data_IF_327071497505
#
_entry.id   IF_327071497505
#
_cell.length_a   1.000
_cell.length_b   1.000
_cell.length_c   1.000
_cell.angle_alpha   90.00
_cell.angle_beta   90.00
_cell.angle_gamma   90.00
#
_symmetry.space_group_name_H-M   'P 1'
#
loop_
_entity.id
_entity.type
_entity.pdbx_description
1 polymer ?
#
# COMPACT_ATOMS: atom_id res chain seq x y z
N UNK A 1 -12.20 -21.94 -3.26
CA UNK A 1 -12.99 -20.46 -3.95
C UNK A 1 -12.42 -19.41 -2.96
N UNK A 2 -11.90 -18.76 -3.21
CA UNK A 2 -11.19 -17.84 -2.75
C UNK A 2 -11.99 -16.66 -2.62
N UNK A 3 -12.43 -16.74 -1.12
CA UNK A 3 -13.34 -15.75 -0.53
C UNK A 3 -13.11 -14.28 -0.40
N UNK A 4 -11.40 -14.13 -0.67
CA UNK A 4 -10.56 -12.93 -0.32
C UNK A 4 -11.46 -11.99 -2.23
N UNK A 5 -11.24 -12.85 -3.19
CA UNK A 5 -11.61 -12.46 -4.71
C UNK A 5 -12.55 -11.99 -4.86
N UNK A 6 -13.56 -12.88 -4.03
CA UNK A 6 -15.22 -12.20 -4.14
C UNK A 6 -15.03 -10.36 -3.32
N UNK A 7 -14.43 -10.52 -2.51
CA UNK A 7 -14.60 -9.42 -1.82
C UNK A 7 -13.26 -8.32 -1.63
N UNK A 8 -12.79 -8.40 -2.64
CA UNK A 8 -11.31 -7.53 -3.14
C UNK A 8 -11.47 -5.91 -2.76
N UNK A 9 -12.50 -5.21 -3.08
CA UNK A 9 -12.77 -4.04 -2.57
C UNK A 9 -12.46 -3.75 -1.44
N UNK A 10 -13.08 -4.45 -0.47
CA UNK A 10 -12.65 -4.16 1.27
C UNK A 10 -11.49 -4.98 1.53
N UNK A 11 -11.15 -5.73 0.96
CA UNK A 11 -9.69 -5.72 1.11
C UNK A 11 -8.54 -4.96 0.79
N UNK A 12 -8.89 -3.59 -0.17
CA UNK A 12 -8.50 -3.04 -0.46
C UNK A 12 -8.15 -1.91 0.21
N UNK A 13 -9.73 -1.85 0.18
CA UNK A 13 -9.91 -0.47 1.28
C UNK A 13 -9.02 -0.63 2.50
N UNK A 14 -8.91 -1.73 2.89
CA UNK A 14 -8.82 -2.23 4.55
C UNK A 14 -7.19 -2.60 4.79
N UNK A 15 -6.25 -2.52 3.38
CA UNK A 15 -4.87 -2.23 2.92
C UNK A 15 -4.18 -1.22 2.76
N UNK A 16 -4.74 -0.71 1.64
CA UNK A 16 -3.89 1.19 1.26
C UNK A 16 -5.05 1.92 2.12
N UNK A 17 -3.81 2.37 2.65
CA UNK A 17 -4.33 3.72 3.79
C UNK A 17 -4.07 5.23 3.12
N UNK A 18 -4.28 5.98 3.33
CA UNK A 18 -4.63 7.06 2.87
C UNK A 18 -3.26 7.82 3.51
N UNK A 19 -2.32 8.52 2.66
CA UNK A 19 -0.83 9.17 3.63
C UNK A 19 -1.56 10.63 3.90
N UNK A 20 -1.28 10.95 4.91
CA UNK A 20 -1.20 12.37 5.68
C UNK A 20 -0.54 12.97 5.42
N UNK A 21 -1.15 14.56 4.88
CA UNK A 21 0.31 15.67 4.87
C UNK A 21 0.47 16.05 5.86
N UNK A 22 -0.25 16.21 6.89
CA UNK A 22 0.22 16.49 8.13
C UNK A 22 -0.03 15.93 9.61
N UNK A 23 1.15 14.41 9.26
CA UNK A 23 0.79 13.87 10.31
C UNK A 23 0.41 14.50 12.01
N UNK A 24 1.27 15.38 12.27
CA UNK A 24 1.36 16.09 13.53
C UNK A 24 0.59 17.20 13.81
N UNK A 25 -0.59 17.13 12.89
CA UNK A 25 -1.64 18.42 12.22
C UNK A 25 -1.44 19.38 11.54
N UNK A 26 -1.96 20.35 12.05
CA UNK A 26 -1.93 21.72 11.36
C UNK A 26 -0.70 23.05 12.06
N UNK A 27 -0.21 23.63 10.96
CA UNK A 27 0.51 24.71 11.65
C UNK A 27 0.77 25.39 12.79
N UNK A 28 0.97 24.93 13.96
CA UNK A 28 1.15 25.49 15.22
C UNK A 28 0.03 25.03 16.47
N UNK A 29 -0.37 23.65 15.42
CA UNK A 29 -1.42 22.60 16.84
C UNK A 29 0.04 22.35 18.08
N UNK A 30 -0.68 22.94 18.89
CA UNK A 30 0.11 22.27 20.37
C UNK A 30 0.14 20.61 20.92
N UNK A 31 -0.52 19.92 19.78
CA UNK A 31 -0.52 18.31 19.95
C UNK A 31 1.00 17.75 19.37
N UNK A 32 1.04 17.18 19.71
CA UNK A 32 2.69 16.51 18.91
C UNK A 32 4.27 17.30 18.91
N UNK A 33 4.09 18.29 19.87
CA UNK A 33 5.33 18.88 19.66
C UNK A 33 6.64 18.58 19.71
N UNK A 34 6.10 17.55 21.43
CA UNK A 34 7.32 17.15 21.67
C UNK A 34 7.54 15.91 21.40
N UNK A 35 6.62 15.45 20.58
CA UNK A 35 6.71 13.52 20.06
C UNK A 35 7.39 13.45 18.58
N UNK A 36 7.89 12.30 18.81
CA UNK A 36 8.39 11.87 17.20
C UNK A 36 7.06 12.16 16.59
N UNK A 37 6.85 12.17 14.94
CA UNK A 37 5.39 11.94 14.12
C UNK A 37 5.63 10.44 13.61
N UNK A 38 4.53 10.05 13.91
CA UNK A 38 4.35 8.69 13.20
C UNK A 38 3.72 8.63 12.67
N UNK A 39 4.02 7.65 11.79
CA UNK A 39 3.08 7.37 10.07
C UNK A 39 1.83 6.78 10.43
N UNK A 40 1.52 5.89 11.66
CA UNK A 40 0.16 5.53 11.76
C UNK A 40 -0.15 5.41 13.29
N UNK A 41 -1.16 5.79 14.03
CA UNK A 41 -1.62 5.63 15.60
C UNK A 41 -1.83 4.01 15.85
N UNK A 42 -1.96 3.36 14.82
CA UNK A 42 -2.31 1.54 14.82
C UNK A 42 -1.40 0.54 14.49
N UNK A 43 -0.92 -0.38 14.95
CA UNK A 43 0.03 -1.33 14.60
C UNK A 43 -0.06 -1.69 13.15
N UNK A 44 0.77 -2.23 12.07
CA UNK A 44 0.92 -1.98 11.26
C UNK A 44 0.39 -3.64 10.92
N UNK A 45 -0.66 -4.03 9.65
CA UNK A 45 -1.45 -5.04 9.39
C UNK A 45 -0.38 -5.55 8.52
N UNK A 46 -0.44 -7.04 8.36
CA UNK A 46 -0.28 -7.79 7.05
C UNK A 46 -0.79 -7.36 5.93
N UNK A 47 -0.21 -6.63 5.06
CA UNK A 47 -0.81 -6.24 3.44
C UNK A 47 -0.68 -4.78 3.74
N UNK A 48 -0.84 -3.91 4.54
CA UNK A 48 -1.48 -2.77 4.14
C UNK A 48 0.04 -1.81 3.73
N UNK A 49 -0.21 -0.65 3.33
CA UNK A 49 0.55 -0.22 2.50
C UNK A 49 -0.09 1.39 2.37
N UNK A 50 0.75 2.30 1.91
CA UNK A 50 0.10 3.58 1.21
C UNK A 50 0.13 3.63 -0.23
N UNK A 51 -0.52 4.35 -0.94
CA UNK A 51 -0.64 4.70 -2.21
C UNK A 51 0.43 5.31 -2.62
N UNK A 52 0.99 4.77 -3.77
CA UNK A 52 2.66 5.29 -3.94
C UNK A 52 2.23 5.85 -5.33
N UNK A 53 3.10 7.13 -5.41
CA UNK A 53 2.50 7.73 -6.60
C UNK A 53 3.65 7.33 -7.70
N UNK A 54 4.16 6.44 -7.51
CA UNK A 54 5.66 5.74 -8.26
C UNK A 54 4.68 4.41 -8.79
N UNK A 55 3.89 4.08 -8.11
CA UNK A 55 3.61 2.81 -8.44
C UNK A 55 2.21 2.57 -9.88
N UNK A 56 2.38 1.20 -10.41
CA UNK A 56 1.24 1.32 -11.63
C UNK A 56 -0.23 1.81 -10.97
N UNK A 57 -0.99 2.35 -11.88
CA UNK A 57 -2.31 2.73 -11.37
C UNK A 57 -3.40 1.29 -11.22
N UNK A 58 -3.19 0.95 -12.06
CA UNK A 58 -3.76 -0.82 -12.26
C UNK A 58 -2.50 -1.79 -12.24
N UNK A 59 -2.34 -2.29 -10.93
CA UNK A 59 -1.86 -3.36 -10.74
C UNK A 59 -1.35 -4.60 -11.21
N UNK A 60 -3.02 -4.69 -11.13
CA UNK A 60 -3.46 -6.14 -11.20
C UNK A 60 -3.33 -6.93 -12.79
N UNK A 61 -3.25 -5.83 -13.62
CA UNK A 61 -3.17 -5.83 -15.34
C UNK A 61 -1.81 -6.09 -15.57
N UNK A 62 -0.42 -5.88 -14.44
CA UNK A 62 0.78 -6.19 -14.42
C UNK A 62 1.29 -7.17 -13.99
N UNK A 63 0.44 -7.58 -13.04
CA UNK A 63 0.64 -8.72 -12.29
C UNK A 63 0.98 -10.35 -12.91
N UNK A 64 2.05 -11.09 -12.90
CA UNK A 64 2.49 -12.22 -13.26
C UNK A 64 2.78 -11.69 -15.10
N UNK A 65 3.11 -10.67 -15.37
CA UNK A 65 3.91 -9.72 -16.49
C UNK A 65 4.89 -10.16 -16.31
N UNK A 66 6.09 -10.42 -17.12
CA UNK A 66 7.48 -10.58 -16.68
C UNK A 66 8.20 -8.92 -17.34
N UNK A 67 8.89 -8.41 -17.06
CA UNK A 67 9.68 -7.86 -17.76
C UNK A 67 10.81 -8.16 -19.20
N UNK A 68 10.36 -7.73 -20.40
CA UNK A 68 10.90 -8.42 -21.32
C UNK A 68 12.50 -7.59 -21.51
N UNK A 69 12.90 -6.47 -20.89
CA UNK A 69 14.69 -6.38 -21.10
C UNK A 69 15.38 -7.20 -20.43
N UNK A 70 16.47 -7.76 -21.56
CA UNK A 70 17.55 -8.06 -20.75
C UNK A 70 17.98 -7.83 -19.43
N UNK A 71 18.43 -8.62 -18.72
CA UNK A 71 18.83 -8.24 -17.46
C UNK A 71 17.78 -7.68 -16.53
N UNK A 72 16.80 -7.88 -16.60
CA UNK A 72 15.74 -7.02 -15.86
C UNK A 72 15.37 -7.95 -14.41
N UNK A 73 15.33 -7.24 -13.27
CA UNK A 73 15.32 -8.37 -11.83
C UNK A 73 13.89 -8.63 -11.90
N UNK A 74 13.34 -9.90 -11.46
CA UNK A 74 12.14 -10.62 -11.26
C UNK A 74 11.34 -9.91 -11.30
N UNK A 75 10.21 -10.01 -11.12
CA UNK A 75 8.56 -8.83 -10.59
C UNK A 75 8.36 -10.03 -9.46
N UNK A 76 8.46 -9.01 -8.35
CA UNK A 76 8.44 -9.51 -6.29
C UNK A 76 7.09 -10.03 -6.65
N UNK A 77 5.91 -10.92 -7.95
CA UNK A 77 5.08 -10.82 -7.65
C UNK A 77 4.40 -12.39 -6.53
N UNK A 78 3.71 -12.60 -5.78
CA UNK A 78 3.53 -13.44 -5.37
C UNK A 78 2.44 -14.64 -6.29
N UNK A 79 3.07 -15.52 -6.28
CA UNK A 79 2.04 -16.90 -7.36
C UNK A 79 0.97 -16.68 -6.78
N UNK A 80 0.75 -16.96 -5.57
CA UNK A 80 -0.66 -17.32 -5.07
C UNK A 80 -1.21 -16.61 -4.20
N UNK A 81 -1.09 -15.04 -4.69
CA UNK A 81 -1.73 -13.75 -4.14
C UNK A 81 -2.34 -12.83 -5.08
N UNK A 82 -3.32 -12.65 -5.75
CA UNK A 82 -3.42 -11.77 -7.01
C UNK A 82 -4.06 -10.13 -6.08
N UNK A 83 -2.54 -9.54 -6.91
CA UNK A 83 -2.30 -8.11 -6.06
C UNK A 83 -3.54 -7.35 -6.35
N UNK A 84 -4.11 -6.78 -5.78
CA UNK A 84 -5.51 -5.89 -6.42
C UNK A 84 -5.51 -4.63 -6.03
#
# INVERSE_FOLDING_TARGET
MDDKKEMSNVETQRNFLTAEEFPEGAYGAAQGKDEPVENKSTPWKEGQQYYSNFAYEFRNLHQGTPRQYPGAHPTHDEEDQNEE
#
